data_IF_670569719545
#
_entry.id   IF_670569719545
#
_cell.length_a   1.000
_cell.length_b   1.000
_cell.length_c   1.000
_cell.angle_alpha   90.00
_cell.angle_beta   90.00
_cell.angle_gamma   90.00
#
_symmetry.space_group_name_H-M   'P 1'
#
loop_
_entity.id
_entity.type
_entity.pdbx_description
1 polymer ?
#
# COMPACT_ATOMS: atom_id res chain seq x y z
N UNK A 1 -25.86 -13.96 11.48
CA UNK A 1 -24.79 -13.87 10.19
C UNK A 1 -23.71 -13.35 10.74
N UNK A 2 -22.65 -13.55 10.09
CA UNK A 2 -21.62 -12.80 10.82
C UNK A 2 -21.56 -11.34 9.03
N UNK A 3 -20.79 -10.16 9.19
CA UNK A 3 -20.44 -9.00 8.99
C UNK A 3 -19.49 -9.08 7.76
N UNK A 4 -19.54 -9.02 6.78
CA UNK A 4 -18.13 -8.91 5.84
C UNK A 4 -17.87 -7.51 5.48
N UNK A 5 -16.54 -7.15 5.98
CA UNK A 5 -16.05 -5.45 6.09
C UNK A 5 -15.11 -5.91 4.60
N UNK A 6 -15.55 -4.61 4.17
CA UNK A 6 -14.81 -4.36 2.72
C UNK A 6 -13.16 -2.91 2.83
N UNK A 7 -14.55 -2.43 3.38
CA UNK A 7 -12.70 -0.92 3.58
C UNK A 7 -14.00 0.29 4.27
N UNK A 8 -13.05 0.76 4.99
CA UNK A 8 -13.42 1.80 6.44
C UNK A 8 -13.41 3.17 5.15
N UNK A 9 -13.99 4.14 5.65
CA UNK A 9 -14.35 5.49 4.81
C UNK A 9 -14.49 6.67 5.78
N UNK A 10 -14.23 7.66 5.06
CA UNK A 10 -14.48 8.77 5.86
C UNK A 10 -15.52 9.47 5.93
N UNK A 11 -16.56 9.38 6.90
CA UNK A 11 -18.28 10.46 7.23
C UNK A 11 -17.55 11.83 6.80
N UNK A 12 -18.27 12.16 5.52
CA UNK A 12 -18.41 13.46 5.17
C UNK A 12 -19.24 14.32 5.59
N UNK A 13 -19.43 15.16 6.67
CA UNK A 13 -20.28 15.72 7.65
C UNK A 13 -21.11 16.83 6.28
N UNK A 14 -20.89 16.96 4.93
CA UNK A 14 -21.94 17.77 4.24
C UNK A 14 -22.50 16.91 3.51
N UNK A 15 -22.45 15.46 3.55
CA UNK A 15 -23.48 14.86 3.36
C UNK A 15 -24.06 13.96 4.41
N UNK A 16 -24.33 14.43 5.43
CA UNK A 16 -25.56 14.24 6.61
C UNK A 16 -26.87 14.94 5.61
N UNK A 17 -26.80 16.13 5.38
CA UNK A 17 -27.69 16.32 4.50
C UNK A 17 -28.27 15.68 3.31
N UNK A 18 -27.73 14.99 2.94
CA UNK A 18 -28.02 12.94 1.79
C UNK A 18 -28.63 12.17 2.97
N UNK A 19 -29.86 12.69 3.50
CA UNK A 19 -30.61 11.76 4.55
C UNK A 19 -31.19 10.61 3.23
N UNK A 20 -30.61 10.08 1.87
CA UNK A 20 -30.90 9.11 0.97
C UNK A 20 -30.14 8.73 0.25
N UNK A 21 -28.51 8.19 0.85
CA UNK A 21 -27.63 7.56 0.57
C UNK A 21 -28.09 6.21 1.05
N UNK A 22 -28.46 5.80 2.47
CA UNK A 22 -28.15 4.07 2.92
C UNK A 22 -29.16 3.82 3.99
N UNK A 23 -30.59 4.01 3.67
CA UNK A 23 -31.72 3.80 4.08
C UNK A 23 -33.23 3.94 3.87
N UNK A 24 -33.40 3.00 2.98
CA UNK A 24 -34.47 2.56 1.91
C UNK A 24 -34.80 3.21 0.91
N UNK A 25 -34.77 2.81 -0.30
CA UNK A 25 -35.30 2.71 -1.61
C UNK A 25 -35.10 3.84 -2.82
N UNK A 26 -33.91 4.19 -3.21
CA UNK A 26 -34.38 4.75 -4.90
C UNK A 26 -34.42 5.91 -5.29
N UNK A 27 -33.49 6.99 -5.58
CA UNK A 27 -34.15 7.79 -6.81
C UNK A 27 -32.40 8.03 -7.73
N UNK A 28 -31.70 7.18 -7.68
CA UNK A 28 -30.61 7.18 -8.64
C UNK A 28 -29.93 5.38 -8.39
N UNK A 29 -30.48 4.36 -8.53
CA UNK A 29 -30.04 3.87 -9.39
C UNK A 29 -28.86 2.15 -9.22
N UNK A 30 -28.01 2.72 -7.99
CA UNK A 30 -26.67 2.04 -7.68
C UNK A 30 -26.63 1.43 -6.69
N UNK A 31 -27.52 0.18 -5.75
CA UNK A 31 -27.33 -0.54 -5.09
C UNK A 31 -26.55 -1.18 -4.72
N UNK A 32 -24.74 -0.81 -4.58
CA UNK A 32 -23.58 -1.76 -4.70
C UNK A 32 -24.08 -2.93 -4.14
N UNK A 33 -23.78 -4.28 -4.78
CA UNK A 33 -23.81 -5.68 -4.59
C UNK A 33 -22.54 -5.81 -4.05
N UNK A 34 -22.29 -6.69 -2.98
CA UNK A 34 -21.45 -7.24 -2.37
C UNK A 34 -21.66 -9.07 -2.65
N UNK A 35 -20.60 -9.19 -1.80
CA UNK A 35 -20.36 -10.53 -1.74
C UNK A 35 -21.91 -11.49 -1.93
N UNK A 36 -21.84 -12.48 -2.68
CA UNK A 36 -23.16 -13.17 -1.95
C UNK A 36 -24.83 -12.52 -2.72
N UNK A 37 -24.66 -11.42 -3.46
CA UNK A 37 -25.44 -10.65 -3.95
C UNK A 37 -26.11 -9.53 -2.70
N UNK A 38 -25.07 -10.09 -1.49
CA UNK A 38 -25.92 -9.04 0.01
C UNK A 38 -25.89 -7.24 -0.40
N UNK A 39 -26.61 -6.85 -0.09
CA UNK A 39 -26.92 -5.07 0.09
C UNK A 39 -25.51 -4.55 1.08
N UNK A 40 -24.94 -3.55 0.15
CA UNK A 40 -23.18 -2.83 1.32
C UNK A 40 -24.43 -1.91 2.46
N UNK A 41 -23.98 -2.15 3.29
CA UNK A 41 -24.00 -1.09 4.22
C UNK A 41 -23.30 -0.57 4.97
N UNK A 42 -23.74 0.74 5.46
CA UNK A 42 -22.91 1.60 5.87
C UNK A 42 -22.73 1.66 8.22
N UNK A 43 -21.98 1.06 8.19
CA UNK A 43 -22.13 1.02 10.25
C UNK A 43 -20.92 2.84 10.58
N UNK A 44 -21.79 3.10 11.05
CA UNK A 44 -20.83 4.46 11.51
C UNK A 44 -20.21 4.27 12.93
N UNK A 45 -18.61 4.70 13.28
CA UNK A 45 -18.32 5.11 14.00
C UNK A 45 -17.49 6.39 13.93
N UNK A 46 -17.98 7.09 15.40
CA UNK A 46 -17.61 8.57 15.37
C UNK A 46 -17.49 9.21 13.93
N UNK A 47 -16.57 10.14 13.46
CA UNK A 47 -16.01 10.38 12.00
C UNK A 47 -15.71 9.37 11.26
N UNK A 48 -15.82 8.17 11.40
CA UNK A 48 -15.68 6.84 10.12
C UNK A 48 -16.62 6.28 10.26
N UNK A 49 -16.89 5.34 8.96
CA UNK A 49 -17.63 4.17 8.63
C UNK A 49 -16.92 3.33 8.08
N UNK A 50 -17.37 1.75 8.52
CA UNK A 50 -17.11 0.24 7.86
C UNK A 50 -18.65 0.19 6.67
N UNK A 51 -17.90 0.13 5.31
CA UNK A 51 -18.81 -0.40 4.07
C UNK A 51 -18.70 -2.03 4.73
N UNK A 52 -19.77 -2.27 4.58
CA UNK A 52 -20.18 -4.38 5.16
C UNK A 52 -21.46 -4.47 4.60
N UNK A 53 -21.41 -6.05 4.74
CA UNK A 53 -22.38 -6.55 4.15
C UNK A 53 -22.85 -7.96 5.05
N UNK A 54 -23.96 -8.42 4.95
CA UNK A 54 -24.00 -9.81 5.47
C UNK A 54 -23.42 -10.71 4.79
N UNK A 55 -23.17 -12.07 5.39
CA UNK A 55 -22.61 -13.01 5.03
C UNK A 55 -22.73 -14.25 5.69
N UNK A 56 -23.40 -15.23 5.12
CA UNK A 56 -23.08 -16.85 5.87
C UNK A 56 -21.56 -16.13 6.43
N UNK A 57 -21.33 -17.31 7.25
CA UNK A 57 -19.93 -17.86 8.35
C UNK A 57 -19.51 -18.96 7.23
N UNK A 58 -18.39 -18.14 6.21
CA UNK A 58 -18.22 -18.68 4.70
C UNK A 58 -16.42 -19.05 5.35
N UNK A 59 -15.97 -20.02 5.31
CA UNK A 59 -14.48 -20.53 5.35
C UNK A 59 -13.82 -19.94 3.76
N UNK A 60 -12.80 -19.08 3.41
CA UNK A 60 -12.95 -18.93 2.32
C UNK A 60 -11.59 -20.06 1.81
N UNK A 61 -10.70 -20.06 2.64
CA UNK A 61 -9.58 -21.05 2.70
C UNK A 61 -10.19 -22.45 1.77
N UNK A 62 -11.42 -22.73 2.18
CA UNK A 62 -11.81 -24.33 1.90
C UNK A 62 -12.60 -24.05 0.06
N UNK A 63 -12.57 -22.76 -0.04
CA UNK A 63 -13.49 -22.87 -1.93
C UNK A 63 -12.71 -23.28 -2.29
N UNK A 64 -12.83 -23.57 -3.71
CA UNK A 64 -12.35 -23.75 -5.02
C UNK A 64 -11.37 -22.57 -5.14
N UNK A 65 -11.00 -22.72 -6.26
CA UNK A 65 -9.61 -21.94 -7.07
C UNK A 65 -10.58 -20.58 -7.90
N UNK A 66 -11.95 -21.02 -8.23
CA UNK A 66 -12.70 -20.18 -9.18
C UNK A 66 -13.70 -19.47 -8.19
N UNK A 67 -14.37 -20.23 -7.42
CA UNK A 67 -15.26 -19.03 -6.65
C UNK A 67 -14.67 -18.45 -5.51
N UNK A 68 -12.97 -18.49 -5.36
CA UNK A 68 -12.36 -17.67 -4.39
C UNK A 68 -11.94 -16.39 -5.51
N UNK A 69 -11.39 -16.89 -6.62
CA UNK A 69 -11.16 -15.75 -7.36
C UNK A 69 -12.63 -14.65 -7.88
N UNK A 70 -13.58 -15.28 -7.82
CA UNK A 70 -14.80 -14.63 -8.07
C UNK A 70 -14.97 -14.00 -6.58
N UNK A 71 -14.81 -13.88 -5.52
CA UNK A 71 -15.00 -13.39 -4.10
C UNK A 71 -13.87 -12.20 -4.10
N UNK A 72 -13.17 -12.09 -4.59
CA UNK A 72 -11.90 -11.62 -4.49
C UNK A 72 -12.30 -10.00 -5.18
N UNK A 73 -12.99 -10.77 -6.68
CA UNK A 73 -13.20 -10.00 -7.56
C UNK A 73 -14.46 -8.86 -7.36
N UNK A 74 -15.43 -9.43 -6.92
CA UNK A 74 -16.32 -9.04 -5.80
C UNK A 74 -15.81 -7.61 -5.10
N UNK A 75 -15.11 -8.25 -4.01
CA UNK A 75 -14.50 -7.34 -2.94
C UNK A 75 -13.96 -5.67 -3.72
N UNK A 76 -13.36 -6.46 -4.99
CA UNK A 76 -11.83 -4.96 -5.02
C UNK A 76 -13.38 -3.99 -6.01
N UNK A 77 -13.93 -4.83 -6.60
CA UNK A 77 -15.46 -4.47 -7.46
C UNK A 77 -15.71 -2.92 -6.17
N UNK A 78 -16.37 -3.40 -5.35
CA UNK A 78 -17.09 -2.44 -4.33
C UNK A 78 -16.42 -1.93 -3.43
N UNK A 79 -15.28 -2.45 -3.87
CA UNK A 79 -14.21 -1.17 -2.93
C UNK A 79 -13.84 -0.11 -3.68
N UNK A 80 -13.80 -0.60 -5.37
CA UNK A 80 -13.24 0.59 -6.44
C UNK A 80 -14.55 1.73 -6.71
N UNK A 81 -15.49 0.82 -6.78
CA UNK A 81 -17.13 1.94 -6.76
C UNK A 81 -17.29 2.66 -5.49
N UNK A 82 -16.93 2.16 -4.04
CA UNK A 82 -16.82 3.30 -2.98
C UNK A 82 -15.61 4.70 -3.20
N UNK A 83 -15.49 3.91 -3.49
CA UNK A 83 -13.22 5.19 -3.50
C UNK A 83 -13.89 6.12 -5.25
N UNK A 84 -14.76 5.85 -5.76
CA UNK A 84 -15.30 7.19 -6.68
C UNK A 84 -15.96 8.48 -6.06
N UNK A 85 -16.80 7.83 -4.68
CA UNK A 85 -17.20 9.26 -3.91
C UNK A 85 -16.46 9.12 -2.32
N UNK A 86 -15.60 8.31 -1.92
CA UNK A 86 -15.39 8.48 -1.05
C UNK A 86 -13.67 7.83 -1.03
N UNK A 87 -13.02 8.68 0.31
CA UNK A 87 -11.49 8.35 0.56
C UNK A 87 -12.05 6.75 1.49
N UNK A 88 -10.85 5.79 0.61
CA UNK A 88 -11.56 4.40 1.13
C UNK A 88 -9.97 4.12 2.03
N UNK A 89 -9.83 2.79 2.90
CA UNK A 89 -9.23 2.45 3.80
C UNK A 89 -9.32 0.98 3.59
N UNK A 90 -8.88 0.38 2.27
CA UNK A 90 -9.47 -0.63 2.17
C UNK A 90 -8.89 -1.99 2.95
N UNK A 91 -9.85 -3.22 3.12
CA UNK A 91 -9.54 -3.99 4.32
C UNK A 91 -9.13 -5.17 3.45
N UNK A 92 -8.27 -5.95 3.81
CA UNK A 92 -7.69 -7.46 3.55
C UNK A 92 -9.22 -7.90 2.83
N UNK A 93 -8.86 -9.10 2.23
CA UNK A 93 -9.99 -9.73 1.55
C UNK A 93 -9.78 -10.58 2.89
N UNK A 94 -11.37 -11.16 3.37
CA UNK A 94 -11.95 -12.18 4.34
C UNK A 94 -12.24 -12.01 5.09
N UNK A 95 -12.31 -10.46 5.64
CA UNK A 95 -12.43 -10.29 7.02
C UNK A 95 -14.14 -10.63 7.13
N UNK A 96 -14.29 -11.11 7.99
CA UNK A 96 -15.48 -11.46 8.71
C UNK A 96 -15.46 -11.07 10.04
N UNK A 97 -16.89 -10.16 11.00
CA UNK A 97 -16.88 -10.00 12.08
C UNK A 97 -18.13 -10.72 12.68
N UNK A 98 -18.61 -10.87 13.51
CA UNK A 98 -19.49 -11.91 14.39
C UNK A 98 -21.00 -11.19 14.29
N UNK A 99 -21.06 -9.95 14.00
CA UNK A 99 -22.23 -8.99 14.42
C UNK A 99 -21.33 -7.04 14.45
N UNK A 100 -22.59 -6.54 14.70
CA UNK A 100 -22.49 -5.01 14.39
C UNK A 100 -21.60 -4.53 15.77
N UNK A 101 -21.60 -5.24 16.93
CA UNK A 101 -20.80 -4.70 18.02
C UNK A 101 -19.62 -4.82 17.64
N UNK A 102 -19.40 -5.77 17.68
CA UNK A 102 -17.38 -6.10 16.92
C UNK A 102 -16.99 -5.38 16.09
N UNK A 103 -17.99 -4.80 15.31
CA UNK A 103 -17.55 -3.79 13.65
C UNK A 103 -17.08 -2.79 14.69
N UNK A 104 -18.04 -2.33 15.59
CA UNK A 104 -17.94 -0.86 16.07
C UNK A 104 -16.65 -1.34 17.12
N UNK A 105 -16.00 -2.47 17.95
CA UNK A 105 -14.59 -2.46 18.62
C UNK A 105 -13.82 -2.63 17.55
N UNK A 106 -13.44 -3.03 16.64
CA UNK A 106 -12.62 -3.03 15.72
C UNK A 106 -12.31 -2.24 14.92
N UNK A 107 -13.45 -0.59 14.70
CA UNK A 107 -13.23 0.31 14.69
C UNK A 107 -12.65 1.24 15.80
N UNK A 108 -13.18 0.80 16.59
CA UNK A 108 -12.74 1.54 17.94
C UNK A 108 -11.02 1.52 18.38
N UNK A 109 -11.01 0.18 18.48
CA UNK A 109 -9.38 -0.64 18.18
C UNK A 109 -8.78 -0.07 17.52
N UNK A 110 -9.24 0.13 16.30
CA UNK A 110 -8.21 0.93 15.35
C UNK A 110 -8.25 1.82 14.67
N UNK A 111 -9.23 2.84 15.53
CA UNK A 111 -9.34 4.19 15.08
C UNK A 111 -8.35 4.89 14.79
N UNK A 112 -7.30 4.92 15.15
CA UNK A 112 -5.98 6.03 15.18
C UNK A 112 -5.67 5.52 13.62
N UNK A 113 -5.67 3.64 13.59
CA UNK A 113 -4.88 3.75 12.36
C UNK A 113 -5.66 3.69 10.65
N UNK A 114 -7.01 4.08 11.39
CA UNK A 114 -7.65 4.18 10.19
C UNK A 114 -7.58 5.53 9.40
N UNK A 115 -8.02 6.73 10.69
CA UNK A 115 -7.88 8.03 10.91
C UNK A 115 -6.66 7.96 9.71
N UNK A 116 -5.20 7.48 10.00
CA UNK A 116 -4.06 8.37 9.58
C UNK A 116 -4.16 7.45 7.89
N UNK A 117 -5.10 5.83 7.42
CA UNK A 117 -4.83 5.49 6.89
C UNK A 117 -5.36 6.59 5.79
N UNK A 118 -7.14 6.57 5.71
CA UNK A 118 -7.55 7.98 5.29
C UNK A 118 -7.17 9.00 4.71
N UNK A 119 -6.27 10.08 5.63
CA UNK A 119 -5.76 10.74 5.78
C UNK A 119 -4.15 10.69 4.33
N UNK A 120 -3.91 9.58 4.87
CA UNK A 120 -2.76 9.25 3.58
C UNK A 120 -2.92 8.93 2.15
N UNK A 121 -4.41 8.35 2.07
CA UNK A 121 -5.12 8.51 0.91
C UNK A 121 -5.74 8.83 -0.08
N UNK A 122 -6.56 10.07 1.17
CA UNK A 122 -6.76 11.37 0.44
C UNK A 122 -6.70 11.78 -0.79
N UNK A 123 -7.78 11.70 -1.45
CA UNK A 123 -7.56 12.03 -3.26
C UNK A 123 -6.25 11.54 -3.64
N UNK A 124 -6.03 10.30 -3.30
CA UNK A 124 -4.88 9.56 -4.16
C UNK A 124 -5.65 7.83 -4.53
N UNK A 125 -4.88 7.17 -5.40
CA UNK A 125 -5.13 6.26 -6.01
C UNK A 125 -4.03 5.17 -6.67
N UNK A 126 -4.14 3.91 -6.22
CA UNK A 126 -3.01 3.25 -6.53
C UNK A 126 -2.72 2.56 -8.23
N UNK A 127 -2.12 2.64 -8.63
CA UNK A 127 -1.60 2.19 -10.14
C UNK A 127 -0.28 0.71 -9.76
N UNK A 128 -0.70 -0.29 -10.16
CA UNK A 128 0.14 -1.65 -10.00
C UNK A 128 0.79 -1.27 -11.67
N UNK A 129 2.37 -1.47 -11.13
CA UNK A 129 3.11 -1.22 -13.01
C UNK A 129 3.91 -3.06 -12.88
N UNK A 130 3.54 -3.51 -13.43
CA UNK A 130 4.08 -4.57 -13.50
C UNK A 130 5.07 -4.56 -14.55
N UNK A 131 6.37 -5.41 -14.61
CA UNK A 131 7.41 -5.37 -15.64
C UNK A 131 8.17 -7.01 -16.05
N UNK A 132 7.97 -7.32 -17.25
CA UNK A 132 9.01 -8.84 -17.62
C UNK A 132 9.42 -8.56 -18.52
N UNK A 133 10.64 -9.27 -18.59
CA UNK A 133 11.55 -9.08 -19.66
C UNK A 133 11.05 -10.27 -20.81
N UNK A 134 11.49 -10.47 -21.76
CA UNK A 134 12.19 -11.48 -23.09
C UNK A 134 13.13 -12.57 -22.54
N UNK A 135 13.46 -13.42 -21.55
CA UNK A 135 14.70 -13.99 -21.45
C UNK A 135 15.53 -14.37 -22.40
N UNK A 136 14.78 -14.57 -23.91
CA UNK A 136 15.79 -15.32 -24.88
C UNK A 136 16.22 -14.11 -25.06
N UNK A 137 15.48 -12.85 -25.65
CA UNK A 137 16.19 -11.51 -26.64
C UNK A 137 17.24 -11.13 -25.51
N UNK A 138 16.86 -11.26 -23.71
CA UNK A 138 17.71 -10.69 -23.18
C UNK A 138 19.12 -11.60 -23.45
N UNK A 139 19.32 -12.91 -23.37
CA UNK A 139 20.35 -13.67 -23.43
C UNK A 139 21.24 -13.51 -25.13
N UNK A 140 20.09 -13.26 -25.48
CA UNK A 140 20.91 -12.71 -26.90
C UNK A 140 21.34 -11.64 -27.09
N UNK A 141 21.05 -10.34 -26.60
CA UNK A 141 21.73 -9.38 -26.16
C UNK A 141 22.94 -9.51 -25.38
N UNK A 142 23.08 -9.99 -24.66
CA UNK A 142 24.34 -10.26 -23.32
C UNK A 142 25.16 -11.35 -24.24
N UNK A 143 25.27 -12.62 -24.79
CA UNK A 143 25.94 -12.69 -25.55
C UNK A 143 26.33 -12.14 -27.07
N UNK A 144 25.43 -10.73 -27.32
CA UNK A 144 25.92 -10.02 -28.59
C UNK A 144 26.76 -9.09 -28.09
N UNK A 145 26.61 -8.48 -27.02
CA UNK A 145 27.19 -7.67 -26.31
C UNK A 145 28.38 -7.74 -25.56
N UNK A 146 28.67 -8.15 -25.28
CA UNK A 146 29.34 -9.21 -23.57
C UNK A 146 30.74 -9.87 -24.00
N UNK A 147 32.10 -9.07 -24.57
CA UNK A 147 33.21 -9.59 -25.09
C UNK A 147 33.40 -11.04 -24.13
N UNK A 148 33.08 -11.43 -23.02
CA UNK A 148 33.60 -11.92 -22.16
C UNK A 148 32.73 -13.58 -21.86
N UNK A 149 31.55 -13.04 -22.25
CA UNK A 149 30.68 -14.31 -22.67
C UNK A 149 30.82 -14.70 -24.25
N UNK A 150 31.66 -13.87 -25.01
CA UNK A 150 31.49 -14.31 -26.43
C UNK A 150 32.90 -15.55 -25.97
N UNK A 151 34.15 -14.75 -26.02
CA UNK A 151 35.49 -15.60 -25.26
C UNK A 151 34.95 -17.11 -25.00
N UNK A 152 34.25 -16.93 -23.91
CA UNK A 152 33.77 -18.12 -23.10
C UNK A 152 33.09 -18.75 -23.70
N UNK A 153 31.92 -18.68 -24.55
CA UNK A 153 31.59 -19.42 -25.54
C UNK A 153 32.30 -20.33 -26.67
N UNK A 154 33.32 -19.20 -27.03
CA UNK A 154 34.03 -19.97 -28.43
C UNK A 154 34.88 -21.06 -27.36
N UNK A 155 35.54 -20.67 -26.72
CA UNK A 155 36.23 -21.81 -26.11
C UNK A 155 35.70 -23.02 -25.48
N UNK A 156 34.41 -22.99 -25.42
CA UNK A 156 33.25 -24.11 -25.61
C UNK A 156 32.90 -24.59 -26.17
N UNK A 157 33.18 -24.69 -27.49
CA UNK A 157 32.62 -24.51 -28.64
C UNK A 157 34.19 -25.74 -28.99
N UNK A 158 35.30 -25.52 -28.34
CA UNK A 158 36.21 -25.83 -29.24
C UNK A 158 36.67 -27.50 -28.03
N UNK A 159 36.18 -27.76 -26.65
CA UNK A 159 36.10 -28.48 -26.13
C UNK A 159 35.61 -29.63 -25.86
N UNK A 160 35.26 -31.11 -26.45
CA UNK A 160 34.65 -31.80 -25.91
C UNK A 160 34.22 -31.88 -24.54
N UNK A 161 33.03 -32.28 -24.06
CA UNK A 161 31.99 -33.12 -22.88
C UNK A 161 32.74 -33.18 -21.31
N UNK A 162 33.55 -33.73 -20.90
CA UNK A 162 34.53 -33.58 -19.42
C UNK A 162 35.28 -32.15 -18.76
N UNK A 163 36.14 -31.87 -19.46
CA UNK A 163 37.32 -30.48 -19.15
C UNK A 163 36.17 -29.08 -19.20
N UNK A 164 35.13 -29.25 -19.86
CA UNK A 164 34.40 -27.76 -20.15
C UNK A 164 33.29 -27.77 -18.87
N UNK A 165 33.24 -28.77 -18.07
CA UNK A 165 32.40 -28.27 -16.85
C UNK A 165 32.72 -27.58 -15.97
N UNK A 166 33.63 -27.16 -15.15
CA UNK A 166 34.15 -26.01 -15.18
C UNK A 166 33.54 -24.25 -15.35
N UNK A 167 33.76 -24.52 -17.22
CA UNK A 167 33.92 -23.72 -18.33
C UNK A 167 32.33 -23.03 -18.10
N UNK A 168 31.38 -23.96 -18.05
CA UNK A 168 30.04 -24.01 -18.50
C UNK A 168 29.74 -23.70 -17.06
N UNK A 169 30.20 -23.58 -16.27
CA UNK A 169 29.82 -22.63 -14.27
C UNK A 169 30.19 -21.88 -14.95
N UNK A 170 31.05 -21.33 -15.15
CA UNK A 170 31.64 -19.70 -14.92
C UNK A 170 30.70 -19.55 -16.10
N UNK A 171 30.55 -19.55 -17.57
CA UNK A 171 29.90 -19.15 -18.08
C UNK A 171 28.17 -18.53 -17.67
N UNK A 172 27.81 -19.89 -17.06
CA UNK A 172 26.22 -19.26 -16.51
C UNK A 172 26.49 -18.46 -15.83
N UNK A 173 27.31 -18.67 -14.41
CA UNK A 173 26.98 -17.55 -13.65
C UNK A 173 27.79 -15.98 -13.96
N UNK A 174 28.88 -16.10 -14.57
CA UNK A 174 28.95 -15.12 -15.88
C UNK A 174 27.19 -14.21 -16.20
N UNK A 175 26.15 -14.80 -16.58
CA UNK A 175 25.35 -14.66 -17.68
C UNK A 175 24.45 -14.30 -16.38
N UNK A 176 24.13 -15.41 -15.98
CA UNK A 176 23.19 -14.70 -14.21
C UNK A 176 24.02 -13.25 -13.63
N UNK A 177 24.91 -13.21 -13.45
CA UNK A 177 25.40 -11.96 -12.99
C UNK A 177 25.23 -11.19 -13.55
N UNK A 178 25.44 -10.81 -14.74
CA UNK A 178 25.00 -9.80 -16.12
C UNK A 178 23.52 -9.30 -15.88
N UNK A 179 22.58 -10.62 -15.90
CA UNK A 179 21.23 -10.47 -16.21
C UNK A 179 20.63 -9.68 -14.82
N UNK A 180 20.87 -10.45 -13.80
CA UNK A 180 20.55 -9.73 -12.43
C UNK A 180 21.08 -8.41 -12.40
N UNK A 181 22.80 -7.89 -12.73
CA UNK A 181 23.22 -6.30 -12.91
C UNK A 181 22.04 -5.63 -13.53
N UNK A 182 21.49 -5.91 -15.19
CA UNK A 182 20.52 -5.76 -16.00
C UNK A 182 19.25 -5.56 -15.82
N UNK A 183 18.70 -6.34 -14.80
CA UNK A 183 17.59 -6.08 -13.98
C UNK A 183 17.27 -5.04 -13.26
N UNK A 184 18.63 -5.19 -12.06
CA UNK A 184 18.60 -3.93 -11.18
C UNK A 184 18.55 -2.35 -11.49
N UNK A 185 19.55 -2.17 -13.11
CA UNK A 185 19.61 -1.26 -13.63
C UNK A 185 18.67 -0.59 -14.14
N UNK A 186 17.67 -1.46 -14.63
CA UNK A 186 16.21 -1.10 -14.92
C UNK A 186 15.01 -0.89 -13.89
N UNK A 187 15.14 -1.84 -12.95
CA UNK A 187 14.27 -1.14 -12.03
C UNK A 187 14.25 -0.18 -11.42
N UNK A 188 15.44 0.43 -10.59
CA UNK A 188 15.96 1.67 -10.81
C UNK A 188 15.59 2.84 -11.67
N UNK A 189 15.85 2.73 -12.61
CA UNK A 189 15.73 3.59 -13.94
C UNK A 189 13.93 4.36 -14.11
N UNK A 190 13.03 2.69 -14.01
CA UNK A 190 11.85 2.68 -14.24
C UNK A 190 11.49 3.38 -12.75
N UNK A 191 12.01 2.74 -11.58
CA UNK A 191 11.46 3.50 -10.37
C UNK A 191 11.72 5.55 -10.55
N UNK A 192 13.17 5.48 -10.87
CA UNK A 192 13.06 6.96 -10.45
C UNK A 192 12.15 7.61 -11.58
N UNK A 193 12.03 7.44 -12.83
CA UNK A 193 11.53 7.22 -13.64
C UNK A 193 9.95 7.78 -13.85
N UNK A 194 8.89 7.16 -12.87
CA UNK A 194 8.02 7.16 -12.03
C UNK A 194 7.78 7.99 -11.01
N UNK A 195 8.71 7.78 -10.37
CA UNK A 195 8.81 8.06 -9.16
C UNK A 195 8.55 9.95 -8.89
N UNK A 196 8.61 10.57 -9.92
CA UNK A 196 8.20 12.07 -9.69
C UNK A 196 7.31 11.95 -9.83
N UNK A 197 5.81 11.13 -10.26
CA UNK A 197 4.65 11.43 -10.67
C UNK A 197 3.87 10.96 -9.13
N UNK A 198 4.41 10.06 -8.23
CA UNK A 198 3.94 9.26 -6.97
C UNK A 198 4.09 9.97 -5.80
N UNK A 199 3.12 10.13 -5.09
CA UNK A 199 3.33 10.36 -3.71
C UNK A 199 3.30 9.62 -2.74
N UNK A 200 3.76 8.25 -2.96
CA UNK A 200 4.73 6.98 -2.36
C UNK A 200 4.64 6.05 -3.25
N UNK A 201 5.84 4.81 -3.36
CA UNK A 201 5.90 3.61 -3.76
C UNK A 201 5.72 2.74 -3.08
N UNK A 202 5.62 1.53 -3.44
CA UNK A 202 6.33 -0.14 -2.94
C UNK A 202 6.70 -1.02 -4.38
N UNK A 203 7.91 -1.48 -3.61
CA UNK A 203 7.91 -2.69 -4.84
C UNK A 203 7.92 -3.98 -3.87
N UNK A 204 6.69 -4.08 -4.57
CA UNK A 204 5.80 -6.05 -4.57
C UNK A 204 6.69 -6.93 -4.60
N UNK A 205 6.19 -8.26 -4.14
CA UNK A 205 6.92 -9.23 -4.30
C UNK A 205 6.62 -10.03 -5.95
N UNK A 206 7.42 -10.77 -6.78
CA UNK A 206 7.38 -10.80 -7.94
C UNK A 206 6.49 -12.02 -8.05
N UNK A 207 5.59 -12.02 -8.83
CA UNK A 207 4.47 -13.16 -9.27
C UNK A 207 4.46 -14.01 -9.91
N UNK A 208 5.82 -14.12 -11.17
CA UNK A 208 5.94 -15.22 -11.48
C UNK A 208 7.70 -14.80 -12.29
N UNK A 209 8.54 -16.06 -12.82
CA UNK A 209 9.80 -15.75 -12.12
C UNK A 209 10.33 -15.03 -14.22
N UNK A 210 9.59 -14.71 -14.85
CA UNK A 210 9.66 -13.85 -15.95
C UNK A 210 9.47 -12.79 -15.63
N UNK A 211 8.66 -11.80 -14.39
CA UNK A 211 8.60 -10.48 -13.64
C UNK A 211 10.44 -10.36 -12.84
N UNK A 212 10.36 -9.01 -13.65
CA UNK A 212 11.29 -8.33 -12.71
C UNK A 212 11.14 -7.20 -12.29
N UNK A 213 10.06 -6.79 -11.95
CA UNK A 213 9.32 -5.98 -11.09
C UNK A 213 8.00 -5.73 -10.98
N UNK A 214 7.39 -5.22 -9.70
CA UNK A 214 6.34 -5.08 -9.28
C UNK A 214 5.85 -4.29 -8.65
N UNK A 215 5.84 -2.95 -9.22
CA UNK A 215 5.50 -1.66 -8.55
C UNK A 215 4.24 -1.36 -7.99
N UNK A 216 3.49 -0.86 -7.16
CA UNK A 216 2.78 -0.32 -6.41
C UNK A 216 3.00 1.21 -6.38
N UNK A 217 2.30 2.46 -6.98
CA UNK A 217 2.68 3.47 -6.67
C UNK A 217 1.28 4.42 -6.53
N UNK A 218 0.98 5.29 -5.01
CA UNK A 218 0.38 6.32 -4.87
C UNK A 218 0.34 7.53 -5.66
N UNK A 219 -0.65 7.48 -6.30
CA UNK A 219 -0.63 8.95 -7.09
C UNK A 219 -2.03 9.71 -7.11
N UNK A 220 -1.43 11.22 -7.06
CA UNK A 220 -2.74 12.07 -6.93
C UNK A 220 -4.12 11.53 -8.23
N UNK A 221 -5.30 11.44 -7.96
CA UNK A 221 -6.34 10.98 -8.87
C UNK A 221 -6.12 12.23 -10.30
N UNK A 222 -6.51 13.45 -9.69
CA UNK A 222 -5.99 14.15 -10.96
C UNK A 222 -4.96 14.20 -11.77
N UNK A 223 -3.61 13.43 -11.39
CA UNK A 223 -2.57 12.82 -12.36
C UNK A 223 -2.17 11.63 -12.82
N UNK A 224 -4.00 11.19 -13.03
CA UNK A 224 -4.08 9.87 -13.82
C UNK A 224 -3.37 10.06 -15.58
N UNK A 225 -3.91 10.90 -16.23
CA UNK A 225 -3.99 11.04 -17.58
C UNK A 225 -2.08 11.37 -17.91
N UNK A 226 -1.43 11.95 -16.68
CA UNK A 226 -0.06 12.24 -16.78
C UNK A 226 0.67 10.79 -17.06
N UNK A 227 0.18 10.13 -15.61
CA UNK A 227 0.77 8.87 -15.58
C UNK A 227 0.78 7.83 -16.59
N UNK A 228 -0.15 7.93 -17.67
CA UNK A 228 -0.53 7.10 -18.98
C UNK A 228 0.62 7.36 -19.86
N UNK A 229 0.55 8.76 -19.84
CA UNK A 229 1.31 9.63 -20.87
C UNK A 229 2.79 8.89 -20.95
N UNK A 230 2.93 9.52 -19.36
CA UNK A 230 4.95 8.58 -18.83
C UNK A 230 4.81 7.26 -19.00
N UNK A 231 3.78 6.29 -19.12
CA UNK A 231 3.88 4.77 -19.10
C UNK A 231 3.94 4.31 -20.94
N UNK A 232 3.27 5.61 -21.73
CA UNK A 232 3.70 5.40 -22.98
C UNK A 232 4.80 5.41 -23.52
N UNK A 233 5.80 7.12 -22.67
CA UNK A 233 6.79 7.17 -23.08
C UNK A 233 7.90 5.44 -22.53
N UNK A 234 7.26 5.26 -21.61
CA UNK A 234 8.77 4.30 -20.97
C UNK A 234 8.47 3.20 -21.29
N UNK A 235 7.13 2.75 -22.58
CA UNK A 235 6.82 1.57 -23.50
C UNK A 235 7.96 1.48 -24.60
N UNK A 236 7.42 3.06 -25.46
CA UNK A 236 8.68 3.63 -26.52
C UNK A 236 9.93 3.10 -26.37
N UNK A 237 10.43 3.60 -24.49
CA UNK A 237 11.99 3.93 -23.93
C UNK A 237 12.97 2.03 -24.23
N UNK A 238 12.02 1.43 -23.80
CA UNK A 238 12.43 -0.21 -23.87
C UNK A 238 11.24 -1.05 -24.85
N UNK A 239 10.62 -0.07 -25.93
CA UNK A 239 9.96 -1.20 -26.75
C UNK A 239 11.38 -2.90 -26.92
N UNK A 240 10.34 -3.87 -27.29
CA UNK A 240 11.40 -5.28 -27.74
C UNK A 240 11.84 -5.88 -26.81
N UNK A 241 12.38 -4.98 -25.80
CA UNK A 241 13.09 -5.43 -24.47
C UNK A 241 12.30 -5.67 -23.59
N UNK A 242 11.70 -4.81 -22.56
CA UNK A 242 10.58 -5.27 -21.61
C UNK A 242 9.26 -5.06 -21.93
N UNK A 243 8.34 -5.84 -21.22
CA UNK A 243 6.93 -5.82 -21.52
C UNK A 243 6.45 -5.16 -20.17
N UNK A 244 5.46 -4.00 -20.29
CA UNK A 244 4.82 -3.42 -18.84
C UNK A 244 3.19 -3.90 -19.05
N UNK A 245 2.44 -3.68 -17.75
CA UNK A 245 1.66 -4.01 -17.78
C UNK A 245 1.25 -2.70 -16.80
N UNK A 246 0.60 -2.20 -16.64
CA UNK A 246 -0.08 -0.89 -16.07
C UNK A 246 -1.97 -1.20 -15.44
N UNK A 247 -2.11 -1.49 -14.37
CA UNK A 247 -3.66 -1.54 -13.52
C UNK A 247 -3.91 -0.63 -12.83
N UNK A 248 -4.93 0.26 -13.28
CA UNK A 248 -5.62 1.27 -11.89
C UNK A 248 -6.61 1.87 -12.73
N UNK A 249 -7.37 2.85 -12.34
CA UNK A 249 -7.16 3.57 -10.48
C UNK A 249 -7.50 2.21 -9.55
N UNK A 250 -6.96 1.45 -8.49
CA UNK A 250 -6.90 0.69 -7.85
C UNK A 250 -7.65 1.37 -6.09
N UNK A 251 -8.12 0.89 -5.45
CA UNK A 251 -8.50 1.21 -3.93
C UNK A 251 -6.70 1.22 -3.35
N UNK A 252 -5.64 1.37 -2.19
CA UNK A 252 -4.63 1.81 -2.39
C UNK A 252 -4.43 0.57 -0.94
N UNK A 253 -4.07 -0.43 -1.14
CA UNK A 253 -3.98 -1.78 -0.42
C UNK A 253 -2.52 -1.93 -0.50
N UNK A 254 -1.76 -1.62 -1.07
CA UNK A 254 -0.17 -1.40 -0.58
C UNK A 254 0.39 0.09 0.03
N UNK A 255 -0.50 0.64 0.19
CA UNK A 255 -0.19 1.87 1.20
C UNK A 255 -1.22 1.93 2.45
N UNK A 256 -2.10 0.73 3.07
CA UNK A 256 -2.76 1.36 3.87
C UNK A 256 -2.51 -0.60 4.77
N UNK A 257 -1.94 -0.25 5.78
CA UNK A 257 -1.55 -1.22 6.90
C UNK A 257 -2.29 -0.80 8.23
N UNK A 258 -3.25 -1.65 7.93
CA UNK A 258 -4.15 -1.80 9.64
C UNK A 258 -3.97 -3.46 10.13
N UNK A 259 -3.47 -3.29 11.65
CA UNK A 259 -2.70 -4.07 12.26
C UNK A 259 -4.02 -4.24 13.29
N UNK A 260 -4.97 -5.40 13.26
CA UNK A 260 -6.03 -5.16 14.32
C UNK A 260 -5.97 -6.08 15.36
N UNK A 261 -4.20 -6.51 15.50
CA UNK A 261 -3.75 -6.92 16.85
C UNK A 261 -3.32 -6.24 17.74
N UNK A 262 -3.04 -5.25 17.39
CA UNK A 262 -3.08 -3.99 17.99
C UNK A 262 -3.24 -2.95 18.07
N UNK A 263 -3.72 -2.20 18.98
CA UNK A 263 -4.89 -1.62 19.58
C UNK A 263 -4.08 0.29 19.39
N UNK A 264 -5.08 1.05 19.58
CA UNK A 264 -4.09 2.48 19.99
C UNK A 264 -3.37 2.92 20.73
N UNK A 265 -3.28 1.95 22.21
CA UNK A 265 -2.07 2.25 22.46
C UNK A 265 -0.80 1.90 22.04
N UNK A 266 -0.65 0.87 21.92
CA UNK A 266 0.43 -0.17 21.47
C UNK A 266 1.08 0.82 20.16
N UNK A 267 0.45 1.24 19.30
CA UNK A 267 0.87 1.86 18.02
C UNK A 267 1.45 3.20 18.36
N UNK A 268 0.36 4.14 19.03
CA UNK A 268 0.88 5.64 19.82
C UNK A 268 2.15 5.18 20.53
N UNK A 269 2.47 4.15 21.48
CA UNK A 269 3.31 3.87 22.14
C UNK A 269 4.41 3.46 21.37
N UNK A 270 4.75 2.64 20.36
CA UNK A 270 5.56 2.53 19.25
C UNK A 270 6.21 3.75 18.66
N UNK A 271 4.71 4.34 17.77
CA UNK A 271 5.27 5.60 17.33
C UNK A 271 6.16 6.65 18.22
N UNK A 272 5.82 7.51 19.39
CA UNK A 272 6.52 7.94 20.39
C UNK A 272 7.77 7.74 20.63
N UNK A 273 8.19 6.02 20.86
CA UNK A 273 9.14 6.28 21.20
C UNK A 273 10.36 5.69 19.84
N UNK A 274 9.67 5.42 18.59
CA UNK A 274 10.57 5.73 17.39
C UNK A 274 10.92 7.68 16.99
N UNK A 275 10.18 8.40 17.81
CA UNK A 275 10.54 9.74 17.53
C UNK A 275 10.92 10.24 19.02
N UNK A 276 11.67 9.08 20.09
CA UNK A 276 12.39 9.66 21.10
C UNK A 276 11.75 9.92 22.01
N UNK A 277 10.46 10.41 21.94
CA UNK A 277 9.65 11.06 23.25
C UNK A 277 9.17 9.99 24.39
N UNK A 278 9.04 11.19 25.22
CA UNK A 278 8.54 10.23 26.65
C UNK A 278 7.22 10.26 26.43
N UNK A 279 6.68 9.85 27.85
CA UNK A 279 4.70 10.30 28.19
C UNK A 279 4.28 11.14 27.63
N UNK A 280 4.76 12.36 27.45
CA UNK A 280 3.75 13.38 27.39
C UNK A 280 4.67 14.25 26.56
N UNK A 281 4.40 14.50 25.30
CA UNK A 281 5.10 15.70 24.61
C UNK A 281 3.87 17.01 24.08
N UNK A 282 4.39 17.93 23.85
CA UNK A 282 3.63 18.67 22.92
C UNK A 282 3.78 18.92 21.62
N UNK A 283 2.74 19.41 20.84
CA UNK A 283 3.31 18.94 19.43
C UNK A 283 4.36 19.52 18.63
N UNK A 284 4.71 20.78 18.94
CA UNK A 284 6.22 21.32 19.09
C UNK A 284 7.22 20.25 19.57
N UNK A 285 7.15 19.87 20.63
CA UNK A 285 8.15 18.50 20.72
C UNK A 285 8.04 17.55 20.10
N UNK A 286 6.87 16.95 19.21
CA UNK A 286 6.60 15.77 18.39
C UNK A 286 7.35 16.23 17.25
N UNK A 287 6.72 17.86 16.68
CA UNK A 287 7.35 18.23 15.14
C UNK A 287 8.71 18.45 15.25
N UNK A 288 9.96 19.04 16.16
CA UNK A 288 10.89 18.91 16.47
C UNK A 288 11.72 17.84 16.18
N UNK A 289 11.28 16.23 16.90
CA UNK A 289 11.76 15.20 16.76
C UNK A 289 12.01 15.12 15.64
N UNK A 290 10.71 14.69 14.55
CA UNK A 290 10.40 14.78 13.80
C UNK A 290 11.31 14.85 12.74
N UNK A 291 11.24 16.69 12.77
CA UNK A 291 12.33 16.89 12.00
C UNK A 291 13.98 16.96 12.51
N UNK A 292 14.22 16.52 13.45
CA UNK A 292 16.03 16.14 13.50
C UNK A 292 16.47 14.49 13.01
N UNK A 293 15.34 13.42 13.34
CA UNK A 293 15.38 12.34 12.48
C UNK A 293 15.01 12.40 11.26
N UNK A 294 14.23 13.18 10.31
CA UNK A 294 13.95 13.20 9.17
C UNK A 294 15.25 13.81 8.59
N UNK A 295 16.09 14.90 9.03
CA UNK A 295 17.12 15.27 8.71
C UNK A 295 18.48 14.36 8.53
N UNK A 296 18.44 13.33 9.87
CA UNK A 296 19.35 12.33 9.70
C UNK A 296 19.22 11.33 8.76
N UNK A 297 17.82 10.92 8.58
CA UNK A 297 17.45 9.75 7.51
C UNK A 297 17.08 10.42 5.95
N UNK A 298 17.26 11.30 5.84
CA UNK A 298 17.60 12.07 4.73
C UNK A 298 17.71 11.09 3.62
N UNK A 299 16.87 11.21 2.70
CA UNK A 299 17.52 10.39 1.09
C UNK A 299 18.67 10.87 0.52
N UNK A 300 18.66 12.36 0.83
CA UNK A 300 19.57 12.67 -0.24
C UNK A 300 20.84 12.56 0.42
N UNK A 301 20.89 12.30 1.49
CA UNK A 301 22.46 12.21 2.36
C UNK A 301 22.73 10.51 2.32
N UNK A 302 21.92 10.02 1.90
CA UNK A 302 22.07 8.43 2.11
C UNK A 302 21.14 7.55 0.79
N UNK A 303 22.03 8.14 -0.53
CA UNK A 303 21.58 7.61 -2.06
C UNK A 303 21.86 6.33 -1.51
N UNK A 304 21.32 5.36 -2.42
CA UNK A 304 20.98 4.00 -2.75
C UNK A 304 21.12 3.26 -0.97
N UNK A 305 20.60 3.63 0.40
CA UNK A 305 20.75 3.07 1.32
C UNK A 305 19.17 2.27 1.81
N UNK A 306 18.70 1.92 0.76
CA UNK A 306 17.29 0.94 1.38
C UNK A 306 17.24 0.52 3.06
N UNK A 307 17.52 0.40 3.78
CA UNK A 307 17.47 1.03 5.07
C UNK A 307 17.68 1.92 5.51
N UNK A 308 18.04 3.17 4.98
CA UNK A 308 17.25 4.23 5.51
C UNK A 308 16.70 4.94 5.22
N UNK A 309 15.87 4.43 3.87
CA UNK A 309 14.63 4.86 3.05
C UNK A 309 13.57 4.14 3.84
N UNK A 310 13.51 3.12 4.63
CA UNK A 310 12.73 2.25 5.10
C UNK A 310 12.63 2.93 6.69
N UNK A 311 13.85 3.14 7.37
CA UNK A 311 13.65 4.17 8.39
C UNK A 311 12.50 5.55 8.37
N UNK A 312 13.13 6.45 7.51
CA UNK A 312 12.52 7.30 6.76
C UNK A 312 11.29 7.13 6.49
N UNK A 313 10.53 6.19 6.00
CA UNK A 313 9.28 5.64 6.26
C UNK A 313 8.39 5.48 7.34
N UNK A 314 9.35 4.75 8.48
CA UNK A 314 8.91 4.42 9.58
C UNK A 314 8.70 5.77 10.49
N UNK A 315 9.59 6.65 10.01
CA UNK A 315 9.35 7.93 10.88
C UNK A 315 8.57 9.04 10.47
N UNK A 316 7.83 8.71 9.10
CA UNK A 316 7.22 9.79 8.84
C UNK A 316 5.67 9.28 9.31
N UNK A 317 5.46 7.38 8.90
CA UNK A 317 4.31 7.25 9.63
C UNK A 317 4.41 7.30 10.97
N UNK A 318 4.71 7.14 11.80
CA UNK A 318 4.62 7.19 13.68
C UNK A 318 4.73 8.88 13.74
N UNK A 319 4.96 9.61 13.13
CA UNK A 319 4.69 11.65 12.76
C UNK A 319 3.35 11.21 12.42
N UNK A 320 2.60 10.67 11.51
CA UNK A 320 1.47 10.81 11.27
C UNK A 320 0.39 10.26 12.33
N UNK A 321 0.97 9.12 12.85
CA UNK A 321 0.09 8.31 13.80
C UNK A 321 -0.22 9.48 14.97
N UNK A 322 1.18 10.09 15.55
CA UNK A 322 0.77 11.06 16.73
C UNK A 322 -0.26 12.02 16.02
N UNK A 323 -0.04 12.60 15.04
CA UNK A 323 -0.84 14.02 14.92
C UNK A 323 -2.01 13.34 14.46
N UNK A 324 -2.43 12.14 14.02
CA UNK A 324 -3.97 11.85 14.23
C UNK A 324 -4.53 11.56 15.60
N UNK A 325 -3.43 11.27 16.52
CA UNK A 325 -3.94 10.96 17.82
C UNK A 325 -4.22 12.20 18.22
N UNK A 326 -3.40 12.99 18.09
CA UNK A 326 -3.47 15.06 18.90
C UNK A 326 -4.64 15.19 18.17
N UNK A 327 -4.92 15.33 17.05
CA UNK A 327 -6.14 15.73 16.42
C UNK A 327 -7.61 15.02 17.37
N UNK A 328 -7.27 13.78 17.16
CA UNK A 328 -8.71 12.79 17.39
C UNK A 328 -8.57 13.52 19.38
N UNK A 329 -7.85 13.71 20.31
CA UNK A 329 -8.23 14.23 21.07
C UNK A 329 -8.50 15.65 21.58
N UNK A 330 -8.55 16.62 20.40
CA UNK A 330 -9.09 17.67 19.99
C UNK A 330 -10.32 17.90 19.25
N UNK A 331 -11.65 17.53 19.46
CA UNK A 331 -12.53 18.47 20.16
C UNK A 331 -13.22 18.74 21.17
N UNK A 332 -12.71 19.26 22.35
CA UNK A 332 -13.33 19.87 23.08
C UNK A 332 -12.06 20.75 23.63
N UNK A 333 -12.90 21.96 23.30
CA UNK A 333 -11.69 23.57 23.26
C UNK A 333 -10.68 23.92 23.36
N UNK A 334 -10.17 24.75 21.95
CA UNK A 334 -8.88 25.35 22.26
C UNK A 334 -7.51 24.69 21.51
N UNK A 335 -7.18 25.80 20.72
CA UNK A 335 -5.63 25.17 20.22
C UNK A 335 -5.14 26.54 20.75
N UNK A 336 -4.58 25.21 22.24
CA UNK A 336 -3.13 25.51 22.99
C UNK A 336 -2.22 25.04 22.65
N UNK A 337 -1.44 26.00 22.46
CA UNK A 337 0.11 25.11 21.56
C UNK A 337 1.14 24.60 22.88
N UNK A 338 0.63 24.84 24.28
CA UNK A 338 0.96 24.10 25.48
C UNK A 338 0.59 23.47 25.81
N UNK A 339 -0.61 22.83 24.90
CA UNK A 339 -0.91 21.37 25.75
C UNK A 339 -0.19 20.07 25.25
N UNK A 340 -0.20 19.44 26.03
CA UNK A 340 0.69 18.31 26.47
C UNK A 340 -0.10 17.15 26.43
N UNK A 341 0.32 16.42 25.28
CA UNK A 341 -0.12 15.36 25.11
C UNK A 341 0.18 14.07 25.87
N UNK A 342 -0.84 13.18 26.82
CA UNK A 342 -0.23 12.06 27.27
C UNK A 342 -0.34 10.94 26.52
N UNK A 343 0.66 10.01 26.42
CA UNK A 343 0.54 8.53 25.45
C UNK A 343 0.53 7.63 26.66
N UNK A 344 0.52 7.81 27.83
CA UNK A 344 -0.01 6.86 28.88
C UNK A 344 -1.39 6.19 28.61
N UNK A 345 -1.12 4.72 28.89
CA UNK A 345 -2.23 3.74 28.52
C UNK A 345 -3.54 4.09 28.59
N UNK A 346 -4.07 4.82 29.88
CA UNK A 346 -5.22 4.93 30.35
C UNK A 346 -5.03 6.22 29.95
N UNK A 347 -4.46 6.96 29.63
CA UNK A 347 -4.85 8.28 29.35
C UNK A 347 -5.09 8.60 27.24
N UNK A 348 -4.91 7.46 26.94
CA UNK A 348 -5.29 6.88 25.53
C UNK A 348 -6.56 6.02 25.09
N UNK A 349 -6.76 5.45 26.25
CA UNK A 349 -7.66 4.59 26.50
C UNK A 349 -8.86 5.46 26.59
N UNK A 350 -8.84 6.41 27.66
CA UNK A 350 -9.74 7.70 28.13
C UNK A 350 -9.97 8.61 26.90
N UNK A 351 -9.47 8.74 26.33
CA UNK A 351 -9.57 10.00 24.77
C UNK A 351 -9.97 9.38 23.60
N UNK A 352 -9.97 7.78 23.73
CA UNK A 352 -10.48 7.39 22.39
C UNK A 352 -11.72 6.95 22.50
N UNK A 353 -12.18 6.27 24.31
CA UNK A 353 -13.48 6.19 24.60
C UNK A 353 -14.63 6.85 24.43
N UNK A 354 -15.80 6.61 23.76
CA UNK A 354 -16.89 7.40 23.83
C UNK A 354 -17.43 7.92 25.53
N UNK A 355 -17.92 9.04 25.74
CA UNK A 355 -18.52 9.54 26.90
C UNK A 355 -20.01 8.74 26.55
#
# INVERSE_FOLDING_TARGET
MGKYIYCVIEQNKDKRAARDAFGQANASGLSYIGINHQVINILNYQDIAAAVSDTPVINFDRLDKKELTRHIAIHQQVNEEIMKDYNVAPMAFGIIAPNNEEIKCILAKAYIQFKTALKTTAGKVEFAVQVWWDQKKLLEELVNTNSEIQGLRQQLSVKTSILGLPLKLKLGRLIQRQAEAYKQTNIKNIEAFLRIMAHDFTLNKLISEDMIANFSFLIEKSREFELDSKMQELGKKYEGKLRFKYIGPMPPYSFVNINLSLGNFEIINKARKLLSLGEEASPEEIKKAYYVLSHQYHPDKHQDNQETAEQMKKIVRAYSILKSYCKSCGSFFGENRNQRYSFKEEDVRNSLIIK
#
